data_IF_759266898305
#
_entry.id   IF_759266898305
#
_cell.length_a   1.000
_cell.length_b   1.000
_cell.length_c   1.000
_cell.angle_alpha   90.00
_cell.angle_beta   90.00
_cell.angle_gamma   90.00
#
_symmetry.space_group_name_H-M   'P 1'
#
loop_
_entity.id
_entity.type
_entity.pdbx_description
1 polymer ?
#
# COMPACT_ATOMS: atom_id res chain seq x y z
N UNK A 1 -8.50 21.94 -5.51
CA UNK A 1 -8.51 21.63 -4.40
C UNK A 1 -6.78 21.74 -3.45
N UNK A 2 -7.08 22.68 -2.33
CA UNK A 2 -6.21 22.59 -1.81
C UNK A 2 -5.36 21.46 -0.64
N UNK A 3 -4.34 21.12 -1.14
CA UNK A 3 -3.87 20.32 -0.18
C UNK A 3 -3.83 20.27 1.11
N UNK A 4 -3.85 18.81 2.19
CA UNK A 4 -3.56 18.95 3.38
C UNK A 4 -3.06 19.49 3.99
N UNK A 5 -1.80 19.41 3.53
CA UNK A 5 -0.56 20.25 4.11
C UNK A 5 -1.23 22.08 4.41
N UNK A 6 -0.96 22.56 2.62
CA UNK A 6 -1.52 23.83 2.58
C UNK A 6 -2.64 24.37 3.75
N UNK A 7 -3.63 23.57 3.82
CA UNK A 7 -5.27 23.67 4.90
C UNK A 7 -4.24 23.97 6.17
N UNK A 8 -3.13 23.43 6.58
CA UNK A 8 -2.84 22.95 7.86
C UNK A 8 -1.97 24.05 8.04
N UNK A 9 -0.89 24.64 7.04
CA UNK A 9 -0.18 25.89 7.17
C UNK A 9 -0.80 27.36 7.18
N UNK A 10 -2.70 27.25 6.83
CA UNK A 10 -3.21 28.47 6.33
C UNK A 10 -4.12 28.33 7.20
N UNK A 11 -3.94 27.40 8.79
CA UNK A 11 -4.43 27.22 9.64
C UNK A 11 -6.37 27.26 9.41
N UNK A 12 -6.64 26.57 8.20
CA UNK A 12 -7.88 26.06 7.99
C UNK A 12 -8.44 24.80 8.79
N UNK A 13 -7.17 24.01 8.62
CA UNK A 13 -7.50 22.71 10.16
C UNK A 13 -5.90 22.96 11.42
N UNK A 14 -6.30 22.22 12.36
CA UNK A 14 -5.18 22.06 13.34
C UNK A 14 -4.30 20.75 13.15
N UNK A 15 -5.44 20.13 12.50
CA UNK A 15 -4.62 18.51 12.17
C UNK A 15 -4.89 18.09 10.96
N UNK A 16 -3.68 17.59 10.47
CA UNK A 16 -3.85 17.38 9.08
C UNK A 16 -3.47 15.82 9.07
N UNK A 17 -3.95 14.78 8.68
CA UNK A 17 -3.25 13.57 7.86
C UNK A 17 -2.64 13.16 6.25
N UNK A 18 -1.25 12.91 6.92
CA UNK A 18 -0.63 13.34 5.65
C UNK A 18 -0.08 11.64 5.53
N UNK A 19 0.25 11.29 4.45
CA UNK A 19 0.88 9.74 3.78
C UNK A 19 1.74 10.09 3.85
N UNK A 20 2.91 9.05 3.92
CA UNK A 20 4.59 8.55 3.39
C UNK A 20 5.05 9.80 3.02
N UNK A 21 5.25 9.88 1.73
CA UNK A 21 5.71 11.19 1.00
C UNK A 21 5.39 12.29 1.61
N UNK A 22 4.14 12.92 1.57
CA UNK A 22 3.69 14.02 1.98
C UNK A 22 3.91 14.44 2.97
N UNK A 23 4.10 13.66 4.01
CA UNK A 23 4.43 13.61 5.60
C UNK A 23 5.95 14.44 5.22
N UNK A 24 6.90 13.16 4.93
CA UNK A 24 8.15 13.58 4.57
C UNK A 24 8.36 14.83 4.07
N UNK A 25 7.36 15.67 3.01
CA UNK A 25 7.76 17.04 2.76
C UNK A 25 7.26 17.92 3.87
N UNK A 26 6.06 17.20 3.85
CA UNK A 26 5.66 18.60 5.29
C UNK A 26 6.66 19.02 6.37
N UNK A 27 7.24 17.83 6.86
CA UNK A 27 8.09 17.85 7.91
C UNK A 27 9.60 18.82 7.45
N UNK A 28 10.03 18.20 5.79
CA UNK A 28 11.17 19.14 5.59
C UNK A 28 10.97 20.21 5.31
N UNK A 29 9.46 21.08 5.00
CA UNK A 29 9.39 22.52 4.96
C UNK A 29 9.11 23.25 6.76
N UNK A 30 8.96 22.51 6.83
CA UNK A 30 9.14 23.19 8.69
C UNK A 30 8.02 23.32 9.29
N UNK A 31 8.33 23.87 10.41
CA UNK A 31 6.57 24.79 11.12
C UNK A 31 5.59 23.80 11.50
N UNK A 32 5.50 22.37 11.51
CA UNK A 32 4.72 21.68 11.37
C UNK A 32 4.91 19.93 12.51
N UNK A 33 4.65 19.22 13.19
CA UNK A 33 5.31 18.26 13.60
C UNK A 33 4.41 17.14 13.92
N UNK A 34 5.04 15.81 13.70
CA UNK A 34 4.13 14.59 13.72
C UNK A 34 3.12 14.79 15.08
N UNK A 35 2.11 14.12 15.51
CA UNK A 35 1.42 13.71 16.62
C UNK A 35 1.73 12.48 16.97
N UNK A 36 1.57 12.03 15.75
CA UNK A 36 1.48 9.96 15.94
C UNK A 36 1.48 9.68 14.29
N UNK A 37 1.77 8.29 14.20
CA UNK A 37 1.67 7.67 13.31
C UNK A 37 0.89 6.28 13.48
N UNK A 38 0.14 5.92 12.26
CA UNK A 38 -0.51 4.30 12.20
C UNK A 38 -0.28 3.56 12.81
N UNK A 39 1.07 2.96 12.10
CA UNK A 39 2.25 2.20 13.11
C UNK A 39 2.61 2.50 14.35
N UNK A 40 2.18 3.28 15.09
CA UNK A 40 2.73 3.74 16.48
C UNK A 40 1.39 3.04 17.27
N UNK A 41 0.34 3.17 16.70
CA UNK A 41 -1.28 2.48 17.19
C UNK A 41 -1.21 0.73 16.48
N UNK A 42 -0.89 0.74 15.68
CA UNK A 42 -1.64 -0.84 14.33
C UNK A 42 -0.44 -1.62 14.92
N UNK A 43 1.35 -0.87 14.77
CA UNK A 43 2.31 -1.61 14.90
C UNK A 43 2.37 -1.75 13.15
N UNK A 44 3.19 -2.59 11.98
CA UNK A 44 3.62 -2.88 10.72
C UNK A 44 2.36 -3.34 10.37
N UNK A 45 1.74 -2.87 9.33
CA UNK A 45 0.24 -3.46 8.32
C UNK A 45 0.56 -3.28 6.77
N UNK A 46 -0.17 -3.94 6.31
CA UNK A 46 -0.14 -3.65 4.51
C UNK A 46 -0.65 -2.83 4.90
N UNK A 47 -1.12 -1.83 3.96
CA UNK A 47 -1.57 -0.43 3.83
C UNK A 47 -1.81 -0.18 2.24
N UNK A 48 -1.77 -1.39 1.29
CA UNK A 48 -2.54 -1.29 0.02
C UNK A 48 -2.82 -2.44 -0.34
N UNK A 49 -3.51 -3.15 -1.64
CA UNK A 49 -3.41 -3.70 -2.30
C UNK A 49 -3.86 -3.98 -3.58
N UNK A 50 -3.77 -4.50 -4.88
CA UNK A 50 -4.02 -4.66 -5.99
C UNK A 50 -5.12 -5.07 -5.75
N UNK A 51 -6.71 -4.80 -6.30
CA UNK A 51 -8.11 -5.09 -6.46
C UNK A 51 -8.06 -5.56 -8.53
N UNK A 52 -8.42 -6.53 -8.37
CA UNK A 52 -8.98 -6.74 -9.76
C UNK A 52 -10.33 -7.44 -10.10
N UNK A 53 -10.63 -6.85 -11.12
CA UNK A 53 -12.00 -7.42 -11.28
C UNK A 53 -12.37 -8.84 -11.72
N UNK A 54 -13.17 -9.80 -11.07
CA UNK A 54 -13.48 -10.92 -11.01
C UNK A 54 -13.45 -11.88 -12.17
N UNK A 55 -14.54 -11.08 -13.19
CA UNK A 55 -14.38 -12.30 -14.65
C UNK A 55 -13.45 -11.40 -15.44
N UNK A 56 -12.35 -10.15 -14.94
CA UNK A 56 -11.12 -10.51 -15.69
C UNK A 56 -10.40 -11.11 -15.13
N UNK A 57 -10.02 -11.52 -13.83
CA UNK A 57 -9.21 -12.89 -13.19
C UNK A 57 -9.52 -14.37 -14.10
N UNK A 58 -10.51 -14.39 -14.34
CA UNK A 58 -11.39 -15.72 -15.01
C UNK A 58 -11.17 -15.75 -16.27
N UNK A 59 -11.44 -14.52 -16.51
CA UNK A 59 -11.22 -14.56 -18.58
C UNK A 59 -9.41 -14.54 -18.85
N UNK A 60 -7.91 -14.28 -17.72
CA UNK A 60 -7.37 -13.80 -18.40
C UNK A 60 -6.35 -14.36 -16.76
N UNK A 61 -6.25 -15.72 -16.64
CA UNK A 61 -5.46 -16.39 -15.30
C UNK A 61 -3.86 -15.61 -15.73
N UNK A 62 -3.47 -16.26 -17.11
CA UNK A 62 -2.30 -16.13 -17.46
C UNK A 62 -1.98 -14.49 -16.83
N UNK A 63 -2.37 -13.85 -17.74
CA UNK A 63 -1.94 -12.22 -17.46
C UNK A 63 -2.46 -12.12 -15.77
N UNK A 64 -3.32 -11.87 -15.28
CA UNK A 64 -2.98 -12.30 -13.59
C UNK A 64 -1.84 -12.28 -12.65
N UNK A 65 -1.58 -14.09 -13.25
CA UNK A 65 -0.23 -14.73 -12.73
C UNK A 65 0.52 -14.01 -12.94
N UNK A 66 1.26 -13.53 -13.96
CA UNK A 66 2.15 -12.64 -14.44
C UNK A 66 2.38 -11.58 -13.88
N UNK A 67 1.22 -10.95 -13.83
CA UNK A 67 1.12 -9.17 -12.95
C UNK A 67 1.67 -9.78 -11.49
N UNK A 68 0.35 -10.56 -10.77
CA UNK A 68 0.78 -10.99 -9.57
C UNK A 68 2.36 -10.95 -9.40
N UNK A 69 2.80 -12.07 -9.86
CA UNK A 69 4.29 -12.60 -10.00
C UNK A 69 5.10 -11.55 -9.77
N UNK A 70 5.26 -10.34 -10.63
CA UNK A 70 6.07 -9.61 -11.32
C UNK A 70 6.03 -8.11 -9.88
N UNK A 71 4.62 -8.03 -9.29
CA UNK A 71 4.42 -7.54 -8.47
C UNK A 71 5.32 -8.51 -7.17
N UNK A 72 5.25 -9.22 -6.44
CA UNK A 72 5.50 -10.37 -5.48
C UNK A 72 7.24 -10.34 -5.77
N UNK A 73 7.53 -10.53 -6.83
CA UNK A 73 9.26 -10.19 -6.72
C UNK A 73 9.80 -8.51 -7.09
N UNK A 74 9.04 -7.69 -7.07
CA UNK A 74 9.55 -6.36 -7.37
C UNK A 74 9.34 -5.82 -5.79
N UNK A 75 8.42 -6.23 -4.97
CA UNK A 75 8.44 -6.36 -3.23
C UNK A 75 9.57 -6.49 -2.58
N UNK A 76 9.37 -8.04 -3.18
CA UNK A 76 10.79 -8.69 -2.56
C UNK A 76 12.22 -8.19 -2.74
N UNK A 77 12.59 -8.27 -4.11
CA UNK A 77 13.39 -6.95 -4.25
C UNK A 77 13.82 -5.96 -3.63
N UNK A 78 12.64 -4.95 -3.46
CA UNK A 78 12.25 -3.60 -2.58
C UNK A 78 12.69 -4.56 -1.26
N UNK A 79 12.68 -5.52 -0.63
CA UNK A 79 13.14 -5.67 0.79
C UNK A 79 14.30 -5.52 1.37
N UNK A 80 15.05 -6.07 0.21
CA UNK A 80 16.66 -6.34 0.29
C UNK A 80 17.58 -5.29 -0.15
N UNK A 81 17.13 -4.61 -1.07
CA UNK A 81 18.00 -3.76 -2.38
C UNK A 81 18.26 -2.12 -1.34
N UNK A 82 19.38 -1.46 -0.99
CA UNK A 82 19.59 -0.13 -0.45
C UNK A 82 18.22 0.69 -1.51
N UNK A 83 17.91 1.33 -0.15
CA UNK A 83 16.73 2.25 -0.12
C UNK A 83 17.18 3.47 -1.70
N UNK A 84 18.66 3.56 -2.11
CA UNK A 84 19.02 4.78 -2.87
C UNK A 84 19.30 4.16 -4.33
N UNK A 85 19.52 2.33 -4.23
CA UNK A 85 19.48 1.99 -5.76
C UNK A 85 18.22 1.83 -5.99
N UNK A 86 17.24 2.00 -4.89
CA UNK A 86 15.81 1.82 -5.29
C UNK A 86 15.27 2.73 -6.49
N UNK A 87 15.49 3.89 -5.68
CA UNK A 87 15.08 5.65 -5.99
C UNK A 87 15.68 5.82 -7.38
N UNK A 88 17.09 5.52 -7.55
CA UNK A 88 17.94 6.00 -8.71
C UNK A 88 17.25 4.57 -10.15
N UNK A 89 16.96 3.33 -9.93
CA UNK A 89 15.98 2.56 -10.36
C UNK A 89 14.49 2.92 -10.89
N UNK A 90 14.07 3.55 -10.15
CA UNK A 90 12.64 4.46 -10.02
C UNK A 90 12.86 5.91 -10.83
N UNK A 91 13.95 6.62 -10.98
CA UNK A 91 13.84 7.77 -11.71
C UNK A 91 14.26 7.26 -13.25
N UNK A 92 15.33 6.29 -13.15
CA UNK A 92 15.29 5.65 -14.52
C UNK A 92 14.07 5.04 -15.01
N UNK A 93 13.38 4.51 -14.34
CA UNK A 93 11.75 3.34 -15.00
C UNK A 93 11.09 5.35 -14.94
N UNK A 94 11.08 6.24 -14.86
CA UNK A 94 10.17 7.59 -15.18
C UNK A 94 10.95 8.13 -16.61
N UNK A 95 11.80 8.26 -16.08
CA UNK A 95 12.22 8.95 -17.29
C UNK A 95 12.33 7.86 -18.51
N UNK A 96 12.80 6.64 -18.74
CA UNK A 96 12.39 5.87 -20.08
C UNK A 96 11.01 5.49 -19.99
N UNK A 97 9.87 6.33 -19.91
CA UNK A 97 8.72 6.14 -19.96
C UNK A 97 7.91 7.17 -20.59
N UNK A 98 9.16 8.46 -20.82
CA UNK A 98 8.63 9.80 -21.12
C UNK A 98 7.03 10.52 -20.91
N UNK A 99 6.99 9.77 -20.07
CA UNK A 99 5.54 10.51 -19.69
C UNK A 99 5.50 11.56 -18.28
N UNK A 100 4.84 12.76 -18.16
CA UNK A 100 4.72 13.74 -17.31
C UNK A 100 4.72 13.46 -15.77
N UNK A 101 6.10 12.76 -14.92
CA UNK A 101 5.86 12.00 -13.97
C UNK A 101 7.03 13.35 -12.97
N UNK A 102 6.46 13.16 -11.51
CA UNK A 102 7.42 14.44 -10.65
C UNK A 102 8.53 13.08 -10.17
N UNK A 103 9.84 13.43 -10.86
CA UNK A 103 10.94 13.03 -10.34
C UNK A 103 11.37 13.43 -8.84
N UNK A 104 10.86 14.73 -8.83
CA UNK A 104 11.08 15.78 -7.33
C UNK A 104 10.61 14.73 -6.28
N UNK A 105 9.71 13.58 -6.35
CA UNK A 105 9.10 13.05 -5.04
C UNK A 105 10.01 11.50 -4.84
N UNK A 106 10.87 10.98 -5.61
CA UNK A 106 11.40 9.75 -5.76
C UNK A 106 12.78 9.99 -4.30
N UNK A 107 12.82 11.11 -4.00
CA UNK A 107 14.01 10.97 -3.08
C UNK A 107 13.13 10.67 -1.55
N UNK A 108 12.24 11.17 -1.47
CA UNK A 108 10.99 10.79 -0.47
C UNK A 108 10.25 9.30 -0.40
N UNK A 109 10.70 8.55 -0.85
CA UNK A 109 10.17 7.25 -1.41
C UNK A 109 10.97 6.64 -0.10
N UNK A 110 10.47 5.68 0.53
CA UNK A 110 11.15 4.84 1.37
C UNK A 110 10.61 3.60 1.66
N UNK A 111 9.54 3.05 1.09
CA UNK A 111 8.72 2.28 0.76
C UNK A 111 7.21 2.03 0.35
N UNK A 112 6.83 0.66 -0.15
CA UNK A 112 5.11 0.58 0.14
C UNK A 112 4.20 0.49 0.84
N UNK A 113 4.88 0.07 1.90
CA UNK A 113 3.83 0.00 2.91
C UNK A 113 3.38 -1.33 2.65
N UNK A 114 4.21 -2.39 2.23
CA UNK A 114 3.77 -4.14 2.18
C UNK A 114 4.37 -5.19 3.44
N UNK A 115 3.79 -5.48 4.22
CA UNK A 115 4.62 -5.96 5.42
C UNK A 115 5.12 -7.65 5.48
N UNK A 116 3.83 -8.17 4.44
CA UNK A 116 4.53 -9.74 4.02
C UNK A 116 5.01 -10.29 2.78
N UNK A 117 5.71 -11.26 2.82
CA UNK A 117 6.37 -11.67 1.81
C UNK A 117 5.88 -11.59 0.95
N UNK A 118 5.89 -11.54 -0.41
CA UNK A 118 5.81 -11.49 -1.49
C UNK A 118 4.62 -10.60 -1.48
N UNK A 119 4.13 -10.50 -0.96
CA UNK A 119 2.86 -9.41 -0.90
C UNK A 119 1.47 -9.90 -0.12
N UNK A 120 2.02 -11.01 0.33
CA UNK A 120 0.51 -12.16 0.94
C UNK A 120 -0.07 -11.43 1.28
N UNK A 121 -1.32 -12.20 1.34
CA UNK A 121 -2.37 -11.24 2.33
C UNK A 121 -3.06 -12.25 3.17
N UNK A 122 -3.52 -12.26 4.41
CA UNK A 122 -4.28 -12.80 5.31
C UNK A 122 -5.56 -12.42 6.42
N UNK A 123 -6.19 -13.44 6.42
CA UNK A 123 -7.78 -12.62 7.01
C UNK A 123 -7.48 -11.59 8.31
N UNK A 124 -6.16 -12.53 9.14
CA UNK A 124 -6.32 -10.81 9.75
C UNK A 124 -5.82 -9.44 9.42
N UNK A 125 -5.08 -9.43 8.21
CA UNK A 125 -4.88 -7.98 7.52
C UNK A 125 -6.42 -6.98 8.41
N UNK A 126 -7.60 -7.91 7.33
CA UNK A 126 -8.92 -7.73 6.97
C UNK A 126 -9.13 -7.25 8.20
N UNK A 127 -9.67 -7.96 9.27
CA UNK A 127 -10.49 -8.29 10.55
C UNK A 127 -10.52 -6.90 11.27
N UNK A 128 -9.26 -6.30 11.40
CA UNK A 128 -9.48 -4.76 12.62
C UNK A 128 -10.49 -3.69 11.51
N UNK A 129 -10.88 -4.00 10.31
CA UNK A 129 -11.33 -3.10 9.35
C UNK A 129 -12.95 -3.61 9.25
N UNK A 130 -13.20 -5.22 9.47
CA UNK A 130 -14.13 -5.25 9.12
C UNK A 130 -15.26 -4.93 10.74
N UNK A 131 -13.94 -5.66 11.78
CA UNK A 131 -14.53 -4.95 13.34
C UNK A 131 -15.36 -3.66 13.42
N UNK A 132 -14.25 -2.86 12.64
CA UNK A 132 -14.67 -1.44 12.80
C UNK A 132 -15.91 -0.92 12.19
N UNK A 133 -16.58 -1.55 11.00
CA UNK A 133 -17.37 -0.84 10.04
C UNK A 133 -18.52 -1.78 11.03
N UNK A 134 -18.30 -3.15 11.81
CA UNK A 134 -19.58 -4.05 12.75
C UNK A 134 -19.93 -2.88 13.69
N UNK A 135 -19.08 -2.10 14.46
CA UNK A 135 -18.78 -1.23 15.21
C UNK A 135 -19.79 -0.19 14.83
N UNK A 136 -19.47 0.43 13.51
CA UNK A 136 -19.84 1.53 13.19
C UNK A 136 -21.23 1.29 12.20
N UNK A 137 -21.66 -0.04 12.67
CA UNK A 137 -22.92 -0.14 12.04
C UNK A 137 -23.17 -0.31 10.57
N UNK A 138 -21.93 -0.39 9.90
CA UNK A 138 -22.09 -0.52 8.05
C UNK A 138 -21.77 -1.84 7.59
N UNK A 139 -21.45 -2.79 8.41
CA UNK A 139 -22.00 -4.03 8.49
C UNK A 139 -22.28 -4.80 9.58
N UNK A 140 -23.38 -6.17 9.53
CA UNK A 140 -23.96 -6.94 10.14
C UNK A 140 -23.09 -7.85 11.05
N UNK A 141 -22.64 -8.39 11.74
CA UNK A 141 -21.79 -9.62 12.00
C UNK A 141 -21.97 -10.18 11.44
N UNK A 142 -21.10 -10.95 11.48
CA UNK A 142 -20.95 -12.17 10.17
C UNK A 142 -21.18 -12.22 8.92
N UNK A 143 -21.45 -11.06 8.31
CA UNK A 143 -21.91 -10.59 7.09
C UNK A 143 -20.90 -11.04 5.74
N UNK A 144 -19.60 -10.31 6.51
CA UNK A 144 -18.37 -10.54 5.36
C UNK A 144 -16.98 -11.53 6.16
N UNK A 145 -17.05 -12.63 5.58
CA UNK A 145 -16.10 -13.35 5.95
C UNK A 145 -14.61 -13.23 5.31
N UNK A 146 -13.76 -12.48 5.94
CA UNK A 146 -12.67 -11.75 5.51
C UNK A 146 -11.61 -12.80 4.42
N UNK A 147 -11.76 -14.26 4.37
CA UNK A 147 -10.83 -15.06 3.17
C UNK A 147 -11.57 -15.44 1.89
N UNK A 148 -12.86 -14.22 2.01
CA UNK A 148 -13.55 -14.48 0.41
C UNK A 148 -13.38 -13.01 0.00
N UNK A 149 -12.39 -12.07 0.55
CA UNK A 149 -11.98 -10.64 -0.22
C UNK A 149 -10.30 -10.16 -0.68
N UNK A 150 -10.03 -11.62 -0.77
CA UNK A 150 -8.45 -12.10 -0.79
C UNK A 150 -8.12 -12.78 -1.72
N UNK A 151 -6.99 -13.14 -2.71
CA UNK A 151 -6.59 -14.49 -2.99
C UNK A 151 -5.16 -14.33 -3.17
N UNK A 152 -4.34 -15.40 -2.45
CA UNK A 152 -2.93 -16.17 -2.91
C UNK A 152 -2.85 -16.83 -4.23
N UNK A 153 -3.90 -17.42 -4.67
CA UNK A 153 -3.54 -18.28 -5.26
C UNK A 153 -2.40 -18.03 -6.74
N UNK A 154 -2.40 -16.65 -6.88
CA UNK A 154 -1.52 -16.58 -8.15
C UNK A 154 0.19 -15.79 -7.88
N UNK A 155 -0.38 -15.74 -6.79
CA UNK A 155 1.04 -15.60 -5.86
C UNK A 155 2.32 -16.54 -5.83
N UNK A 156 3.36 -16.26 -6.61
CA UNK A 156 4.12 -16.93 -5.84
C UNK A 156 5.11 -17.41 -5.13
N UNK A 157 4.82 -16.56 -4.50
CA UNK A 157 5.15 -17.15 -2.18
C UNK A 157 4.21 -17.55 -1.72
N UNK A 158 3.17 -17.88 -2.63
CA UNK A 158 1.99 -19.10 -1.56
C UNK A 158 2.46 -20.52 -1.83
N UNK A 159 2.62 -20.58 -0.45
CA UNK A 159 2.77 -22.05 -0.37
C UNK A 159 2.06 -23.00 -1.08
N UNK A 160 1.97 -24.26 -1.84
CA UNK A 160 0.91 -24.77 -2.35
C UNK A 160 0.19 -25.16 -1.93
N UNK A 161 -1.26 -24.88 -1.94
CA UNK A 161 -2.13 -25.67 -1.11
C UNK A 161 -2.22 -26.94 -1.20
N UNK A 162 -1.94 -27.55 0.05
CA UNK A 162 -1.94 -29.11 0.37
C UNK A 162 -3.41 -29.27 0.20
N UNK A 163 -3.89 -29.79 -1.40
CA UNK A 163 -5.08 -30.23 -1.43
C UNK A 163 -5.31 -31.29 -0.36
N UNK A 164 -5.87 -31.62 0.59
CA UNK A 164 -6.49 -32.40 1.34
C UNK A 164 -7.98 -32.36 0.96
#
# INVERSE_FOLDING_TARGET
PISSEQALRKKQVDVAVLTNILEKIALKHGGVRRVFADTDLYGSFTAGSYSMRKDFIQQNPQVTKTFVTGVAKAHEWLQVTPIDEVRARFSQIIRSRQRNENLALIPYFSSYGVSEKGGLQKAADFKPWIDLLVKEKKLKPQQLNPNTIYSNAFNSYASPLNDN
#
